data_IF_806373686128
#
_entry.id   IF_806373686128
#
_cell.length_a   1.000
_cell.length_b   1.000
_cell.length_c   1.000
_cell.angle_alpha   90.00
_cell.angle_beta   90.00
_cell.angle_gamma   90.00
#
_symmetry.space_group_name_H-M   'P 1'
#
loop_
_entity.id
_entity.type
_entity.pdbx_description
1 polymer ?
#
# COMPACT_ATOMS: atom_id res chain seq x y z
N UNK A 1 -7.34 -6.98 -9.71
CA UNK A 1 -7.57 -6.18 -8.20
C UNK A 1 -5.77 -6.12 -8.14
N UNK A 2 -5.24 -5.49 -8.13
CA UNK A 2 -4.18 -5.56 -7.85
C UNK A 2 -4.20 -6.26 -5.91
N UNK A 3 -3.71 -7.65 -5.73
CA UNK A 3 -2.98 -7.77 -4.42
C UNK A 3 -2.07 -7.25 -3.83
N UNK A 4 -2.45 -6.44 -2.78
CA UNK A 4 -1.39 -5.58 -1.91
C UNK A 4 -0.34 -6.51 -1.41
N UNK A 5 -0.56 -7.69 -1.00
CA UNK A 5 0.40 -8.42 -0.63
C UNK A 5 1.82 -9.02 -1.63
N UNK A 6 1.00 -9.27 -2.65
CA UNK A 6 1.70 -9.73 -3.83
C UNK A 6 2.43 -8.92 -4.40
N UNK A 7 2.34 -7.70 -4.84
CA UNK A 7 2.77 -6.05 -5.09
C UNK A 7 4.02 -6.17 -3.86
N UNK A 8 3.79 -6.29 -2.44
CA UNK A 8 4.87 -6.11 -1.84
C UNK A 8 6.30 -6.57 -1.52
N UNK A 9 5.33 -8.33 -1.73
CA UNK A 9 6.60 -9.11 -1.45
C UNK A 9 7.19 -9.43 -2.50
N UNK A 10 6.63 -9.23 -3.56
CA UNK A 10 7.63 -9.35 -4.97
C UNK A 10 8.36 -8.42 -4.82
N UNK A 11 7.97 -6.60 -4.98
CA UNK A 11 8.71 -5.76 -4.81
C UNK A 11 9.92 -5.15 -3.63
N UNK A 12 9.54 -6.39 -2.60
CA UNK A 12 10.63 -6.60 -1.74
C UNK A 12 11.58 -7.71 -1.96
N UNK A 13 11.36 -8.54 -2.90
CA UNK A 13 12.25 -8.94 -3.33
C UNK A 13 12.99 -8.82 -4.36
N UNK A 14 13.16 -7.52 -4.90
CA UNK A 14 13.48 -6.95 -6.61
C UNK A 14 15.06 -6.73 -5.60
N UNK A 15 15.17 -6.37 -4.67
CA UNK A 15 16.25 -5.94 -3.91
C UNK A 15 17.59 -6.61 -2.97
N UNK A 16 16.60 -7.83 -2.73
CA UNK A 16 17.37 -9.07 -2.33
C UNK A 16 16.30 -10.67 -1.65
N UNK A 17 16.98 -11.49 -1.77
CA UNK A 17 16.07 -12.69 -1.00
C UNK A 17 15.97 -12.32 0.27
N UNK A 18 14.64 -12.77 0.78
CA UNK A 18 14.21 -12.86 1.83
C UNK A 18 13.36 -14.20 2.78
N UNK A 19 13.69 -14.20 4.01
CA UNK A 19 12.52 -15.24 4.62
C UNK A 19 11.50 -14.69 4.70
N UNK A 20 10.05 -15.47 4.83
CA UNK A 20 8.63 -15.17 5.31
C UNK A 20 8.67 -14.87 6.43
N UNK A 21 9.04 -14.84 7.19
CA UNK A 21 9.76 -13.89 8.65
C UNK A 21 9.89 -12.30 8.30
N UNK A 22 10.94 -12.58 7.82
CA UNK A 22 11.67 -10.74 7.50
C UNK A 22 10.87 -10.09 6.41
N UNK A 23 10.28 -10.55 5.36
CA UNK A 23 9.22 -10.15 5.07
C UNK A 23 7.80 -9.50 5.60
N UNK A 24 7.53 -10.51 6.56
CA UNK A 24 6.14 -10.21 7.50
C UNK A 24 6.80 -8.79 8.64
N UNK A 25 8.74 -9.14 9.00
CA UNK A 25 8.46 -7.90 9.81
C UNK A 25 9.14 -6.59 8.72
N UNK A 26 9.70 -6.64 7.67
CA UNK A 26 9.19 -5.31 6.87
C UNK A 26 7.89 -5.04 6.69
N UNK A 27 6.81 -5.70 6.00
CA UNK A 27 5.32 -5.13 6.08
C UNK A 27 4.93 -4.22 7.24
N UNK A 28 5.31 -4.75 8.24
CA UNK A 28 4.92 -4.06 9.88
C UNK A 28 5.67 -2.80 10.10
N UNK A 29 7.09 -3.24 9.71
CA UNK A 29 7.73 -1.98 9.77
C UNK A 29 7.34 -0.90 9.08
N UNK A 30 7.06 -0.64 7.62
CA UNK A 30 6.29 -0.01 6.78
C UNK A 30 5.13 0.63 7.04
N UNK A 31 3.76 -0.40 7.10
CA UNK A 31 2.64 0.01 7.67
C UNK A 31 1.93 0.09 8.66
N UNK A 32 2.93 -0.02 9.87
CA UNK A 32 2.60 -0.06 11.39
C UNK A 32 1.94 -0.93 11.63
N UNK A 33 1.22 -1.34 13.19
CA UNK A 33 1.09 -2.70 13.78
C UNK A 33 -0.18 -2.93 13.41
N UNK A 34 -1.30 -1.75 13.38
CA UNK A 34 -2.53 -1.62 13.00
C UNK A 34 -2.86 -2.08 11.59
N UNK A 35 -2.13 -2.56 11.03
CA UNK A 35 -2.21 -3.65 9.24
C UNK A 35 -0.89 -4.33 9.60
N UNK A 36 -1.00 -5.80 9.66
CA UNK A 36 -0.03 -6.68 9.55
C UNK A 36 -0.38 -7.74 8.62
N UNK A 37 0.16 -8.53 7.95
CA UNK A 37 0.42 -9.81 7.40
C UNK A 37 0.41 -10.96 7.76
N UNK A 38 -1.13 -11.76 8.24
CA UNK A 38 -0.60 -12.94 9.04
C UNK A 38 0.04 -14.03 8.94
N UNK A 39 0.57 -14.58 9.18
CA UNK A 39 1.40 -16.02 8.75
C UNK A 39 0.27 -16.88 7.75
N UNK A 40 -1.15 -16.93 8.28
CA UNK A 40 -1.91 -17.64 7.50
C UNK A 40 -2.61 -17.00 6.06
N UNK A 41 -1.46 -15.90 5.84
CA UNK A 41 -2.01 -15.11 4.63
C UNK A 41 -0.61 -14.92 3.94
N UNK A 42 0.59 -14.63 4.75
CA UNK A 42 1.85 -14.87 3.90
C UNK A 42 2.55 -15.49 3.09
N UNK A 43 2.12 -17.14 3.97
CA UNK A 43 2.83 -18.81 3.06
C UNK A 43 2.18 -19.03 2.21
N UNK A 44 0.60 -19.26 2.14
CA UNK A 44 -0.28 -19.90 0.97
C UNK A 44 0.37 -18.81 0.08
N UNK A 45 0.44 -17.56 0.17
CA UNK A 45 0.66 -16.19 -0.69
C UNK A 45 2.02 -17.41 -1.36
N UNK A 46 3.30 -17.26 -0.86
CA UNK A 46 4.38 -17.40 -1.09
C UNK A 46 4.61 -18.99 -1.70
N UNK A 47 3.59 -20.08 -1.46
CA UNK A 47 3.17 -20.97 -1.95
C UNK A 47 3.17 -21.29 -3.47
N UNK A 48 1.75 -19.97 -3.65
CA UNK A 48 1.38 -19.73 -5.10
C UNK A 48 2.01 -19.04 -5.84
N UNK A 49 3.17 -18.04 -5.10
CA UNK A 49 3.78 -17.31 -6.48
C UNK A 49 4.94 -18.18 -6.89
N UNK A 50 5.12 -19.19 -5.88
CA UNK A 50 6.24 -20.51 -6.03
C UNK A 50 5.63 -21.10 -7.32
N UNK A 51 4.24 -21.50 -7.30
CA UNK A 51 4.19 -22.37 -8.22
C UNK A 51 3.62 -21.89 -9.75
N UNK A 52 3.47 -20.72 -9.63
CA UNK A 52 3.01 -19.88 -10.97
C UNK A 52 4.70 -19.72 -11.39
N UNK A 53 5.55 -19.74 -10.71
CA UNK A 53 7.20 -19.60 -11.39
C UNK A 53 7.53 -18.15 -11.12
N UNK A 54 6.94 -17.48 -10.57
CA UNK A 54 7.40 -16.13 -9.95
C UNK A 54 8.33 -15.57 -8.84
N UNK A 55 8.79 -16.91 -7.92
CA UNK A 55 9.93 -16.87 -6.90
C UNK A 55 10.34 -18.63 -6.59
N UNK A 56 10.98 -18.32 -5.97
CA UNK A 56 11.71 -19.79 -5.59
C UNK A 56 11.34 -19.87 -3.77
N UNK A 57 11.49 -20.93 -3.86
CA UNK A 57 11.24 -21.30 -2.35
C UNK A 57 12.49 -22.32 -1.98
N UNK A 58 13.71 -21.98 -0.93
CA UNK A 58 15.12 -22.46 -0.97
C UNK A 58 14.97 -22.52 0.70
N UNK A 59 15.57 -23.75 1.81
CA UNK A 59 15.45 -23.64 2.79
C UNK A 59 17.14 -23.26 3.19
N UNK A 60 16.87 -22.27 3.99
CA UNK A 60 18.50 -21.54 4.59
C UNK A 60 18.27 -22.37 5.93
N UNK A 61 19.29 -23.18 6.17
CA UNK A 61 19.61 -23.53 7.05
C UNK A 61 20.20 -22.33 8.10
N UNK A 62 19.36 -22.80 9.58
CA UNK A 62 19.69 -22.08 10.26
C UNK A 62 19.90 -22.51 11.73
N UNK A 63 20.86 -21.67 12.52
CA UNK A 63 21.54 -22.13 13.80
C UNK A 63 20.68 -23.03 14.47
N UNK A 64 19.31 -23.20 14.67
CA UNK A 64 18.19 -23.56 15.53
C UNK A 64 17.61 -24.49 14.83
N UNK A 65 17.98 -25.27 14.14
CA UNK A 65 17.50 -26.36 13.25
C UNK A 65 16.28 -26.26 12.52
N UNK A 66 15.97 -25.16 12.61
CA UNK A 66 14.27 -24.89 11.78
C UNK A 66 14.85 -24.31 10.61
N UNK A 67 14.56 -25.09 9.23
CA UNK A 67 14.79 -24.16 8.31
C UNK A 67 13.56 -23.79 7.85
N UNK A 68 13.97 -22.36 7.44
CA UNK A 68 13.18 -21.46 6.90
C UNK A 68 12.95 -20.87 5.39
N UNK A 69 12.16 -20.47 5.11
CA UNK A 69 12.11 -20.81 3.53
C UNK A 69 12.61 -19.06 3.17
N UNK A 70 13.42 -19.37 2.48
CA UNK A 70 13.92 -18.13 1.48
C UNK A 70 13.25 -17.73 0.49
N UNK A 71 13.04 -16.98 0.32
CA UNK A 71 11.92 -16.36 -1.18
C UNK A 71 13.36 -15.97 -1.91
N UNK A 72 13.29 -16.36 -3.23
CA UNK A 72 13.62 -15.39 -4.30
C UNK A 72 13.47 -14.93 -5.41
N UNK A 73 13.42 -13.97 -5.90
CA UNK A 73 12.33 -13.63 -7.32
C UNK A 73 13.25 -13.97 -8.14
N UNK A 74 11.92 -14.59 -9.42
CA UNK A 74 12.50 -15.01 -10.58
C UNK A 74 12.41 -14.07 -11.58
N UNK A 75 12.90 -14.06 -13.21
CA UNK A 75 12.74 -13.05 -14.03
C UNK A 75 11.21 -13.03 -14.13
N UNK A 76 10.61 -14.13 -13.96
CA UNK A 76 8.89 -13.60 -14.41
C UNK A 76 8.38 -13.14 -13.14
N UNK A 77 8.90 -13.27 -11.99
CA UNK A 77 8.14 -12.18 -10.84
C UNK A 77 8.99 -11.52 -11.28
N UNK A 78 10.05 -10.33 -11.59
CA UNK A 78 9.98 -9.36 -11.97
C UNK A 78 9.19 -8.64 -12.83
N UNK A 79 8.78 -9.43 -14.11
CA UNK A 79 7.81 -8.82 -15.00
C UNK A 79 6.85 -9.03 -14.44
N UNK A 80 6.19 -9.54 -13.71
CA UNK A 80 5.06 -9.79 -12.76
C UNK A 80 4.54 -8.25 -11.71
N UNK A 81 5.99 -8.44 -11.00
CA UNK A 81 6.29 -6.94 -10.41
C UNK A 81 5.72 -5.86 -11.27
N UNK A 82 6.72 -5.55 -12.12
CA UNK A 82 6.51 -4.45 -12.84
C UNK A 82 4.82 -4.66 -13.56
N UNK A 83 4.20 -5.20 -13.97
CA UNK A 83 3.11 -5.35 -14.43
C UNK A 83 2.12 -4.91 -13.08
N UNK A 84 2.29 -5.21 -11.98
CA UNK A 84 1.57 -5.09 -11.37
C UNK A 84 1.87 -3.10 -10.81
N UNK A 85 2.92 -2.80 -10.47
CA UNK A 85 3.50 -1.59 -10.67
C UNK A 85 3.16 -0.88 -11.34
N UNK A 86 2.71 -0.52 -12.53
CA UNK A 86 2.20 -0.16 -13.52
C UNK A 86 0.74 -0.15 -13.91
N UNK A 87 -0.23 -1.17 -13.12
CA UNK A 87 -1.27 -1.26 -13.21
C UNK A 87 -2.20 -0.13 -12.23
N UNK A 88 -3.45 0.36 -12.55
CA UNK A 88 -3.77 2.03 -12.41
C UNK A 88 -4.34 0.85 -10.64
N UNK A 89 -4.55 1.91 -9.80
CA UNK A 89 -4.75 1.59 -8.20
C UNK A 89 -6.75 1.70 -8.62
N UNK A 90 -7.41 0.84 -7.96
CA UNK A 90 -8.77 0.57 -7.79
C UNK A 90 -8.97 1.41 -6.35
N UNK A 91 -11.01 2.10 -6.99
CA UNK A 91 -11.09 2.65 -5.42
C UNK A 91 -11.98 1.42 -5.01
N UNK A 92 -11.20 1.32 -3.40
CA UNK A 92 -11.83 -0.11 -2.41
C UNK A 92 -11.21 0.14 -1.26
N UNK A 93 -11.26 -0.07 -0.26
CA UNK A 93 -10.97 -0.28 1.35
C UNK A 93 -8.98 -0.50 1.41
N UNK A 94 -8.52 -0.80 0.24
CA UNK A 94 -7.18 -0.96 0.04
C UNK A 94 -6.62 0.09 -0.75
N UNK A 95 -7.05 1.19 -1.26
CA UNK A 95 -6.72 2.06 -2.10
C UNK A 95 -5.55 3.29 -1.54
N UNK A 96 -5.54 3.03 -0.21
CA UNK A 96 -4.20 4.37 0.31
C UNK A 96 -3.44 2.88 0.71
N UNK A 97 -3.83 2.07 1.18
CA UNK A 97 -2.19 1.17 1.31
C UNK A 97 -1.87 0.72 -0.02
N UNK A 98 -2.27 0.23 -1.04
CA UNK A 98 -1.86 0.48 -2.34
C UNK A 98 -1.46 1.36 -2.43
N UNK A 99 -1.60 2.83 -2.61
CA UNK A 99 -0.36 3.96 -3.35
C UNK A 99 0.47 3.95 -2.36
N UNK A 100 0.47 3.73 -1.04
CA UNK A 100 1.35 3.66 -0.27
C UNK A 100 3.16 2.55 -0.31
N UNK A 101 2.22 1.58 -1.08
CA UNK A 101 3.16 0.31 -1.08
C UNK A 101 3.95 0.73 -2.69
N UNK A 102 3.15 1.26 -3.47
CA UNK A 102 3.98 1.92 -4.92
C UNK A 102 4.68 3.05 -4.54
N UNK A 103 4.37 3.74 -3.49
CA UNK A 103 5.56 4.74 -2.86
C UNK A 103 6.28 4.37 -2.52
N UNK A 104 6.35 3.35 -1.37
CA UNK A 104 7.81 2.41 -0.64
C UNK A 104 8.33 2.20 -2.17
N UNK A 105 8.24 1.87 -3.16
CA UNK A 105 8.96 1.16 -4.26
C UNK A 105 9.42 2.31 -5.58
N UNK A 106 9.15 3.27 -4.98
CA UNK A 106 9.74 4.46 -6.36
C UNK A 106 10.95 4.12 -6.63
N UNK A 107 11.73 3.63 -6.09
CA UNK A 107 13.10 3.39 -6.47
C UNK A 107 13.36 2.41 -7.18
N UNK A 108 12.25 1.48 -7.64
CA UNK A 108 12.46 0.68 -8.60
C UNK A 108 11.50 0.83 -10.00
N UNK A 109 11.29 2.22 -10.11
CA UNK A 109 10.72 2.79 -11.10
C UNK A 109 11.28 3.56 -12.25
N UNK A 110 11.12 3.55 -13.10
CA UNK A 110 11.56 4.90 -13.99
C UNK A 110 10.94 6.18 -13.51
N UNK A 111 11.01 7.32 -14.37
CA UNK A 111 10.69 8.76 -14.25
C UNK A 111 9.19 8.93 -14.39
N UNK A 112 9.12 8.08 -15.23
CA UNK A 112 7.42 8.60 -15.91
C UNK A 112 6.40 8.02 -15.19
N UNK A 113 6.80 6.63 -14.66
CA UNK A 113 6.44 5.92 -13.79
C UNK A 113 6.08 6.21 -11.75
N UNK A 114 7.18 6.74 -11.76
CA UNK A 114 7.42 7.00 -10.38
C UNK A 114 5.97 8.51 -10.39
N UNK A 115 6.47 9.64 -11.24
CA UNK A 115 5.37 10.72 -11.72
C UNK A 115 3.98 10.32 -11.54
N UNK A 116 3.68 9.48 -12.53
CA UNK A 116 2.75 8.51 -12.80
C UNK A 116 1.48 8.39 -11.46
N UNK A 117 2.27 7.65 -10.75
CA UNK A 117 2.20 6.90 -9.25
C UNK A 117 1.40 8.46 -8.56
N UNK A 118 2.25 9.10 -8.21
CA UNK A 118 2.30 10.61 -7.66
C UNK A 118 1.25 11.20 -8.23
N UNK A 119 0.98 11.21 -9.25
CA UNK A 119 -0.08 12.01 -10.06
C UNK A 119 -1.28 11.40 -9.71
N UNK A 120 -1.44 9.93 -9.84
CA UNK A 120 -2.53 9.34 -9.53
C UNK A 120 -2.82 9.30 -8.08
N UNK A 121 -2.15 9.34 -7.26
CA UNK A 121 -2.52 9.26 -5.43
C UNK A 121 -2.62 11.34 -5.43
N UNK A 122 -2.36 12.05 -5.89
CA UNK A 122 -2.74 13.40 -5.82
C UNK A 122 -4.30 13.43 -6.12
N UNK A 123 -4.66 12.94 -7.57
CA UNK A 123 -6.02 12.79 -7.64
C UNK A 123 -6.88 12.35 -6.72
N UNK A 124 -6.60 10.59 -5.73
CA UNK A 124 -7.19 10.39 -5.30
C UNK A 124 -7.44 11.00 -3.93
N UNK A 125 -6.45 11.68 -3.55
CA UNK A 125 -5.97 12.30 -2.16
C UNK A 125 -7.03 13.43 -2.35
N UNK A 126 -7.23 14.81 -3.54
CA UNK A 126 -8.04 15.61 -3.86
C UNK A 126 -9.64 15.12 -3.96
N UNK A 127 -10.04 14.19 -4.67
CA UNK A 127 -11.03 13.63 -4.99
C UNK A 127 -12.00 13.15 -3.27
N UNK A 128 -10.95 12.48 -2.37
CA UNK A 128 -11.17 11.81 -0.61
C UNK A 128 -11.48 13.17 -0.15
N UNK A 129 -10.93 14.33 -0.40
CA UNK A 129 -10.97 15.65 1.05
C UNK A 129 -12.33 16.05 0.10
N UNK A 130 -12.52 16.50 -1.26
CA UNK A 130 -13.44 16.94 -1.28
C UNK A 130 -14.90 15.97 -1.21
N UNK A 131 -15.04 14.75 -1.40
CA UNK A 131 -16.14 13.93 -0.48
C UNK A 131 -16.46 14.01 0.63
N UNK A 132 -14.95 14.33 1.49
CA UNK A 132 -15.08 14.45 3.27
C UNK A 132 -15.46 15.71 3.58
N UNK A 133 -15.57 16.58 2.72
CA UNK A 133 -15.92 17.94 3.03
C UNK A 133 -17.49 18.30 2.54
N UNK A 134 -18.12 17.21 1.40
CA UNK A 134 -19.50 17.14 0.42
C UNK A 134 -20.09 16.46 1.95
N UNK A 135 -19.75 15.25 2.38
CA UNK A 135 -20.42 14.44 3.60
C UNK A 135 -20.20 15.19 5.01
N UNK A 136 -19.63 16.23 5.21
CA UNK A 136 -19.91 17.15 6.59
C UNK A 136 -20.47 18.02 6.65
N UNK A 137 -20.98 18.02 5.27
CA UNK A 137 -22.31 19.71 4.63
C UNK A 137 -23.45 18.63 4.67
N UNK A 138 -23.62 17.37 4.40
CA UNK A 138 -24.60 16.73 4.10
C UNK A 138 -25.19 16.29 5.73
N UNK A 139 -23.92 16.08 6.33
CA UNK A 139 -24.14 16.05 8.11
C UNK A 139 -24.48 16.87 8.80
N UNK A 140 -24.26 18.15 8.49
CA UNK A 140 -24.89 18.87 9.31
C UNK A 140 -26.25 19.44 9.22
N UNK A 141 -26.64 19.28 7.78
CA UNK A 141 -28.32 19.52 7.19
C UNK A 141 -28.87 18.24 7.55
N UNK A 142 -28.26 16.99 8.26
CA UNK A 142 -29.18 15.73 8.48
C UNK A 142 -30.39 15.92 9.01
N UNK A 143 -31.54 15.92 8.60
CA UNK A 143 -32.74 15.72 9.21
C UNK A 143 -33.36 14.70 9.69
N UNK A 144 -32.66 13.90 9.84
CA UNK A 144 -32.86 12.64 11.05
C UNK A 144 -31.45 12.10 11.58
N UNK A 145 -31.14 13.39 12.33
CA UNK A 145 -30.39 12.99 13.56
C UNK A 145 -30.33 14.12 14.77
N UNK A 146 -30.91 14.07 15.76
CA UNK A 146 -30.55 14.92 17.18
C UNK A 146 -29.16 16.05 17.08
N UNK A 147 -29.30 16.87 17.40
CA UNK A 147 -27.98 17.84 17.17
C UNK A 147 -27.10 17.80 17.54
N UNK A 148 -27.05 16.84 19.11
CA UNK A 148 -25.95 16.62 19.52
C UNK A 148 -25.46 15.62 19.05
N UNK A 149 -25.56 14.67 18.65
CA UNK A 149 -25.15 13.41 17.39
C UNK A 149 -24.16 14.09 16.38
N UNK A 150 -25.07 15.46 15.36
CA UNK A 150 -24.27 15.68 14.39
C UNK A 150 -23.37 16.70 15.32
N UNK A 151 -23.53 17.08 16.04
CA UNK A 151 -22.21 17.84 16.82
C UNK A 151 -20.93 16.75 17.01
N UNK A 152 -21.34 15.80 17.59
CA UNK A 152 -20.17 14.26 17.83
C UNK A 152 -19.76 14.07 16.69
N UNK A 153 -20.54 13.57 15.32
CA UNK A 153 -20.42 13.44 14.49
C UNK A 153 -19.17 14.50 13.51
N UNK A 154 -19.67 14.96 13.51
CA UNK A 154 -18.46 16.81 12.62
C UNK A 154 -16.79 16.54 13.71
N UNK A 155 -17.06 16.34 14.95
CA UNK A 155 -15.70 16.07 15.67
C UNK A 155 -14.84 14.67 14.93
N UNK A 156 -15.86 13.77 14.23
CA UNK A 156 -15.06 12.54 13.40
C UNK A 156 -15.37 13.03 12.11
N UNK A 157 -15.75 13.96 11.19
CA UNK A 157 -15.46 14.51 10.33
C UNK A 157 -14.15 15.22 9.79
N UNK A 158 -13.97 16.54 11.20
CA UNK A 158 -13.18 17.33 11.05
C UNK A 158 -11.62 16.66 11.04
N UNK A 159 -11.75 16.00 12.20
CA UNK A 159 -10.18 14.66 12.27
C UNK A 159 -9.92 14.23 10.66
N UNK A 160 -11.00 13.38 10.05
CA UNK A 160 -10.82 13.00 8.89
C UNK A 160 -10.08 13.54 7.49
N UNK A 161 -11.08 14.77 7.77
CA UNK A 161 -10.44 16.24 6.71
C UNK A 161 -9.52 16.16 6.98
N UNK A 162 -8.74 16.69 8.31
CA UNK A 162 -7.47 16.98 8.61
C UNK A 162 -6.46 16.14 8.26
N UNK A 163 -6.95 14.68 8.25
CA UNK A 163 -5.96 13.58 7.68
C UNK A 163 -6.01 13.52 6.12
N UNK A 164 -7.50 13.53 5.48
CA UNK A 164 -7.05 13.74 4.32
C UNK A 164 -6.10 14.98 3.51
N UNK A 165 -6.64 15.89 3.92
CA UNK A 165 -5.95 17.37 3.96
C UNK A 165 -4.01 16.92 3.85
N UNK A 166 -3.87 16.58 5.24
CA UNK A 166 -2.49 16.23 5.21
C UNK A 166 -1.80 14.99 4.36
N UNK A 167 -2.02 14.47 3.69
CA UNK A 167 -1.85 13.49 3.17
C UNK A 167 -2.11 13.63 1.78
N UNK A 168 -2.87 14.78 0.96
CA UNK A 168 -3.20 15.64 0.07
C UNK A 168 -2.04 16.96 -0.02
N UNK A 169 -0.84 17.03 0.92
CA UNK A 169 -0.15 18.20 1.38
C UNK A 169 1.11 17.41 1.08
N UNK A 170 1.19 16.14 1.73
CA UNK A 170 2.24 14.95 1.35
C UNK A 170 2.49 14.77 0.03
N UNK A 171 1.49 14.52 -0.55
CA UNK A 171 2.18 13.65 -1.81
C UNK A 171 1.98 14.88 -2.75
N UNK A 172 1.21 16.23 -2.83
CA UNK A 172 1.90 17.46 -3.64
C UNK A 172 3.91 17.75 -3.36
N UNK A 173 3.73 17.80 -2.33
CA UNK A 173 5.40 17.96 -1.75
C UNK A 173 6.39 16.84 -2.26
N UNK A 174 5.91 15.57 -2.40
CA UNK A 174 6.80 14.68 -2.97
C UNK A 174 6.74 14.40 -4.48
N UNK A 175 5.79 15.07 -5.47
CA UNK A 175 5.21 14.94 -6.56
C UNK A 175 6.46 16.53 -6.94
N UNK A 176 6.04 17.48 -6.53
CA UNK A 176 7.16 18.60 -6.55
C UNK A 176 8.86 18.46 -6.79
N UNK A 177 8.73 17.97 -5.11
CA UNK A 177 10.29 17.43 -5.25
C UNK A 177 10.64 16.84 -6.40
N UNK A 178 10.12 15.68 -6.65
CA UNK A 178 10.12 14.64 -8.32
C UNK A 178 10.45 15.71 -9.41
N UNK A 179 9.15 16.28 -9.76
CA UNK A 179 9.56 17.30 -11.01
C UNK A 179 10.14 18.04 -11.12
N UNK A 180 11.19 18.64 -10.16
CA UNK A 180 11.88 19.58 -9.78
C UNK A 180 12.95 19.30 -9.52
N UNK A 181 13.49 17.79 -9.60
CA UNK A 181 14.79 17.14 -10.69
C UNK A 181 14.99 16.42 -11.46
#
# INVERSE_FOLDING_TARGET
MINIYELFILGQLMDHPMTGYALRKAFTNIVGDAQAISFGTLYPLLDKLEQAGELVLSFKETENKRPQKLATITAKGQDRFKELAAKPVSINKQTKLTFLMKVHFLHLFDYDLQVKVLEDFQKFSTDQVANLKRLKDDLDNNPHMVQADINDGMLVKEFQISQAQMQLAWVNKLLQQRKGE
#
